data_IF_119027690641
#
_entry.id   IF_119027690641
#
_cell.length_a   1.000
_cell.length_b   1.000
_cell.length_c   1.000
_cell.angle_alpha   90.00
_cell.angle_beta   90.00
_cell.angle_gamma   90.00
#
_symmetry.space_group_name_H-M   'P 1'
#
loop_
_entity.id
_entity.type
_entity.pdbx_description
1 polymer ?
#
# COMPACT_ATOMS: atom_id res chain seq x y z
N UNK A 1 -56.02 43.43 -57.74
CA UNK A 1 -55.40 43.16 -56.62
C UNK A 1 -56.66 42.36 -55.75
N UNK A 2 -56.96 41.03 -55.37
CA UNK A 2 -57.20 40.60 -54.57
C UNK A 2 -56.57 40.81 -52.83
N UNK A 3 -57.33 41.48 -51.89
CA UNK A 3 -56.59 41.53 -50.72
C UNK A 3 -56.94 40.20 -50.06
N UNK A 4 -55.39 38.97 -49.86
CA UNK A 4 -55.68 38.42 -48.37
C UNK A 4 -56.27 39.01 -47.19
N UNK A 5 -57.18 38.41 -46.58
CA UNK A 5 -57.42 38.38 -45.70
C UNK A 5 -56.71 38.11 -44.53
N UNK A 6 -56.20 38.46 -44.05
CA UNK A 6 -55.25 37.63 -42.68
C UNK A 6 -55.88 36.95 -41.98
N UNK A 7 -55.67 36.15 -41.99
CA UNK A 7 -57.01 34.97 -41.00
C UNK A 7 -55.96 34.44 -39.64
N UNK A 8 -56.91 35.32 -38.83
CA UNK A 8 -55.91 35.87 -37.31
C UNK A 8 -56.25 34.43 -36.31
N UNK A 9 -55.76 34.23 -35.41
CA UNK A 9 -55.31 32.28 -34.51
C UNK A 9 -56.64 32.87 -33.63
N UNK A 10 -57.80 32.28 -33.68
CA UNK A 10 -58.62 31.72 -32.38
C UNK A 10 -57.72 31.51 -30.93
N UNK A 11 -59.09 32.17 -30.14
CA UNK A 11 -58.40 32.39 -28.86
C UNK A 11 -57.88 30.53 -28.19
N UNK A 12 -58.82 29.56 -28.77
CA UNK A 12 -59.35 28.15 -28.52
C UNK A 12 -57.34 27.40 -28.78
N UNK A 13 -57.03 28.37 -30.21
CA UNK A 13 -55.98 27.37 -31.01
C UNK A 13 -54.54 27.66 -29.93
N UNK A 14 -54.38 29.11 -29.97
CA UNK A 14 -53.72 29.64 -28.79
C UNK A 14 -53.45 28.92 -27.41
N UNK A 15 -54.68 28.39 -26.82
CA UNK A 15 -54.62 27.36 -25.74
C UNK A 15 -53.87 26.40 -25.71
N UNK A 16 -54.49 25.71 -26.95
CA UNK A 16 -54.20 24.16 -27.12
C UNK A 16 -52.66 24.31 -27.51
N UNK A 17 -52.16 25.24 -28.24
CA UNK A 17 -50.27 25.37 -28.50
C UNK A 17 -49.41 25.36 -27.11
N UNK A 18 -50.21 26.28 -26.40
CA UNK A 18 -50.05 26.66 -24.87
C UNK A 18 -49.87 25.09 -24.03
N UNK A 19 -50.88 24.53 -23.72
CA UNK A 19 -50.98 23.58 -23.58
C UNK A 19 -50.12 22.07 -24.04
N UNK A 20 -49.72 22.39 -25.11
CA UNK A 20 -48.88 21.31 -25.87
C UNK A 20 -47.61 21.48 -25.77
N UNK A 21 -47.55 22.96 -25.50
CA UNK A 21 -45.79 23.31 -25.48
C UNK A 21 -45.56 23.27 -24.09
N UNK A 22 -46.65 23.37 -23.23
CA UNK A 22 -46.52 22.97 -21.44
C UNK A 22 -46.09 21.52 -21.34
N UNK A 23 -47.03 20.36 -21.96
CA UNK A 23 -46.83 18.97 -22.34
C UNK A 23 -44.69 18.63 -22.75
N UNK A 24 -44.87 18.70 -23.73
CA UNK A 24 -43.60 18.98 -24.25
C UNK A 24 -42.45 19.32 -23.28
N UNK A 25 -42.46 20.54 -23.04
CA UNK A 25 -41.75 21.22 -22.31
C UNK A 25 -40.97 20.45 -21.07
N UNK A 26 -41.99 19.63 -20.44
CA UNK A 26 -41.81 19.09 -18.98
C UNK A 26 -40.97 17.41 -19.17
N UNK A 27 -41.89 17.32 -20.44
CA UNK A 27 -41.17 15.78 -21.00
C UNK A 27 -39.49 16.07 -21.43
N UNK A 28 -39.31 17.05 -21.85
CA UNK A 28 -38.40 17.01 -22.92
C UNK A 28 -36.85 17.41 -21.45
N UNK A 29 -37.52 18.46 -20.54
CA UNK A 29 -36.45 19.26 -19.56
C UNK A 29 -36.28 17.58 -18.75
N UNK A 30 -37.28 16.74 -18.22
CA UNK A 30 -37.27 15.90 -17.63
C UNK A 30 -36.21 14.65 -18.32
N UNK A 31 -36.17 14.46 -19.37
CA UNK A 31 -35.21 13.65 -20.06
C UNK A 31 -34.14 14.07 -20.05
N UNK A 32 -33.57 15.23 -20.32
CA UNK A 32 -31.94 16.01 -19.49
C UNK A 32 -32.28 15.80 -18.49
N UNK A 33 -32.96 16.35 -17.94
CA UNK A 33 -32.29 15.82 -16.52
C UNK A 33 -32.18 15.07 -15.70
N UNK A 34 -32.58 13.63 -16.39
CA UNK A 34 -32.87 12.24 -16.13
C UNK A 34 -30.78 11.44 -16.76
N UNK A 35 -31.25 12.08 -17.87
CA UNK A 35 -29.67 11.93 -18.52
C UNK A 35 -28.45 12.12 -18.31
N UNK A 36 -28.66 13.81 -17.54
CA UNK A 36 -27.41 14.36 -17.35
C UNK A 36 -26.91 13.77 -15.64
N UNK A 37 -28.25 13.13 -14.85
CA UNK A 37 -27.90 12.55 -13.44
C UNK A 37 -27.14 11.28 -13.72
N UNK A 38 -27.91 10.43 -14.49
CA UNK A 38 -27.56 8.90 -14.84
C UNK A 38 -25.66 9.35 -15.23
N UNK A 39 -25.81 10.37 -16.07
CA UNK A 39 -23.79 10.39 -16.42
C UNK A 39 -23.20 11.00 -15.06
N UNK A 40 -23.62 11.84 -14.46
CA UNK A 40 -23.51 12.22 -12.81
C UNK A 40 -22.92 10.77 -12.06
N UNK A 41 -23.94 9.99 -12.24
CA UNK A 41 -23.96 8.62 -11.13
C UNK A 41 -23.15 7.61 -11.63
N UNK A 42 -22.78 7.49 -12.97
CA UNK A 42 -21.75 6.87 -13.95
C UNK A 42 -20.48 7.28 -13.11
N UNK A 43 -20.42 8.93 -13.70
CA UNK A 43 -18.77 9.10 -13.73
C UNK A 43 -18.34 9.06 -12.17
N UNK A 44 -19.16 9.20 -11.07
CA UNK A 44 -18.45 9.04 -9.93
C UNK A 44 -18.70 7.61 -9.38
N UNK A 45 -19.38 6.83 -10.16
CA UNK A 45 -18.76 5.26 -9.77
C UNK A 45 -17.21 5.09 -10.37
N UNK A 46 -17.14 5.14 -11.42
CA UNK A 46 -16.34 5.22 -12.29
C UNK A 46 -15.01 5.46 -11.12
N UNK A 47 -14.94 6.94 -10.95
CA UNK A 47 -13.57 7.33 -10.18
C UNK A 47 -13.82 6.57 -9.13
N UNK A 48 -14.57 5.77 -8.24
CA UNK A 48 -14.65 5.28 -7.00
C UNK A 48 -13.76 4.14 -7.23
N UNK A 49 -14.23 3.49 -8.99
CA UNK A 49 -13.99 2.41 -9.00
C UNK A 49 -12.05 2.11 -9.40
N UNK A 50 -11.96 3.21 -9.85
CA UNK A 50 -10.55 3.64 -10.24
C UNK A 50 -9.60 3.58 -8.69
N UNK A 51 -9.93 4.56 -8.23
CA UNK A 51 -9.14 5.22 -7.22
C UNK A 51 -8.64 4.07 -6.04
N UNK A 52 -10.11 2.81 -6.02
CA UNK A 52 -9.52 1.52 -5.26
C UNK A 52 -8.96 0.97 -5.57
N UNK A 53 -9.11 0.43 -7.19
CA UNK A 53 -8.37 -0.44 -8.27
C UNK A 53 -6.92 0.36 -8.29
N UNK A 54 -6.14 1.31 -8.39
CA UNK A 54 -5.33 2.41 -8.14
C UNK A 54 -4.58 1.72 -6.57
N UNK A 55 -5.22 2.35 -5.39
CA UNK A 55 -4.75 1.72 -4.04
C UNK A 55 -4.66 0.51 -4.03
N UNK A 56 -5.12 -0.90 -4.47
CA UNK A 56 -4.90 -2.17 -4.52
C UNK A 56 -3.95 -2.42 -5.07
N UNK A 57 -4.01 -1.65 -6.47
CA UNK A 57 -2.91 -2.56 -7.43
C UNK A 57 -1.14 -2.04 -6.90
N UNK A 58 -1.06 -0.58 -6.05
CA UNK A 58 0.28 0.04 -5.57
C UNK A 58 0.52 -0.58 -4.44
N UNK A 59 -0.57 -0.96 -3.75
CA UNK A 59 -0.10 -2.15 -2.27
C UNK A 59 0.37 -3.48 -2.92
N UNK A 60 -0.71 -3.88 -3.32
CA UNK A 60 -0.16 -5.14 -3.99
C UNK A 60 1.13 -5.53 -4.76
N UNK A 61 1.54 -3.95 -5.40
CA UNK A 61 2.82 -4.68 -6.14
C UNK A 61 4.18 -3.96 -4.64
N UNK A 62 3.65 -3.08 -4.01
CA UNK A 62 4.72 -2.82 -2.53
C UNK A 62 4.75 -3.99 -1.86
N UNK A 63 3.64 -4.97 -1.71
CA UNK A 63 3.54 -5.91 -0.72
C UNK A 63 4.73 -7.59 -0.94
N UNK A 64 4.54 -7.09 -2.82
CA UNK A 64 5.31 -8.43 -3.38
C UNK A 64 6.64 -8.62 -3.07
N UNK A 65 7.20 -7.58 -2.57
CA UNK A 65 8.72 -7.44 -2.67
C UNK A 65 9.08 -6.76 -1.11
N UNK A 66 8.83 -7.66 -0.12
CA UNK A 66 8.87 -7.35 1.02
C UNK A 66 10.16 -7.89 2.14
N UNK A 67 10.96 -7.83 3.17
CA UNK A 67 11.34 -8.69 3.81
C UNK A 67 10.30 -9.37 4.96
N UNK A 68 10.94 -10.94 4.38
CA UNK A 68 10.14 -12.25 5.05
C UNK A 68 9.76 -11.39 6.55
N UNK A 69 8.84 -11.50 7.16
CA UNK A 69 7.77 -11.92 8.37
C UNK A 69 8.31 -10.34 8.88
N UNK A 70 8.16 -8.89 8.05
CA UNK A 70 8.23 -7.83 8.23
C UNK A 70 6.69 -7.56 8.34
N UNK A 71 6.19 -7.89 7.66
CA UNK A 71 4.43 -7.69 7.66
C UNK A 71 3.64 -7.66 9.21
N UNK A 72 3.17 -6.24 9.80
CA UNK A 72 2.42 -6.06 11.18
C UNK A 72 1.05 -5.29 10.54
N UNK A 73 0.48 -5.68 11.47
CA UNK A 73 -0.99 -4.95 11.61
C UNK A 73 -1.48 -4.22 12.91
N UNK A 74 -1.80 -3.13 12.67
CA UNK A 74 -2.51 -2.61 13.80
C UNK A 74 -3.98 -2.39 13.55
N UNK A 75 -4.79 -1.33 14.28
CA UNK A 75 -6.12 -1.33 14.16
C UNK A 75 -6.39 -0.73 12.85
N UNK A 76 -5.67 0.28 12.45
CA UNK A 76 -5.87 0.67 10.84
C UNK A 76 -5.03 0.90 9.92
N UNK A 77 -3.73 0.40 10.42
CA UNK A 77 -2.48 -0.04 9.40
C UNK A 77 -1.65 -0.82 9.36
N UNK A 78 -1.42 -1.31 7.88
CA UNK A 78 -0.79 -1.98 7.55
C UNK A 78 0.92 -1.68 7.29
N UNK A 79 1.97 -2.24 8.08
CA UNK A 79 3.39 -2.07 8.03
C UNK A 79 4.40 -3.33 7.41
N UNK A 80 5.21 -2.72 6.43
CA UNK A 80 6.07 -3.50 5.80
C UNK A 80 7.69 -3.12 5.89
N UNK A 81 8.45 -3.88 5.49
CA UNK A 81 9.69 -3.02 5.38
C UNK A 81 9.92 -3.50 3.11
N UNK A 82 10.18 -2.72 2.85
CA UNK A 82 10.34 -3.03 1.13
C UNK A 82 11.50 -3.60 1.18
N UNK A 83 11.52 -5.01 0.17
CA UNK A 83 12.69 -5.76 -0.26
C UNK A 83 13.99 -4.83 -1.02
N UNK A 84 14.52 -4.78 -0.50
CA UNK A 84 16.09 -4.04 -1.79
C UNK A 84 16.92 -4.71 -2.12
N UNK A 85 17.30 -5.95 -2.07
CA UNK A 85 18.10 -6.49 -2.43
C UNK A 85 18.17 -8.60 -1.18
N UNK A 86 18.63 -9.51 -2.13
CA UNK A 86 18.62 -10.66 -1.47
C UNK A 86 19.37 -11.29 -1.63
N UNK A 87 20.50 -12.43 -1.08
CA UNK A 87 21.63 -13.16 -1.70
C UNK A 87 21.72 -13.80 -0.63
N UNK A 88 22.96 -14.86 -0.69
CA UNK A 88 23.56 -15.79 -0.10
C UNK A 88 24.54 -15.13 0.14
N UNK A 89 25.42 -15.52 2.15
CA UNK A 89 26.47 -15.45 2.58
C UNK A 89 26.85 -16.61 2.63
N UNK A 90 28.40 -16.44 1.93
CA UNK A 90 29.43 -17.83 2.24
C UNK A 90 30.13 -16.91 3.97
N UNK A 91 30.01 -16.19 4.61
CA UNK A 91 30.59 -16.53 5.78
C UNK A 91 29.58 -15.17 6.38
N UNK A 92 29.38 -15.54 8.16
CA UNK A 92 28.59 -14.90 8.89
C UNK A 92 29.43 -14.39 9.88
N UNK A 93 29.38 -13.48 10.38
CA UNK A 93 30.11 -12.92 11.84
C UNK A 93 28.87 -13.69 13.26
N UNK A 94 29.52 -14.60 13.81
CA UNK A 94 28.95 -15.53 15.11
C UNK A 94 29.79 -15.15 16.26
N UNK A 95 30.67 -14.15 16.17
CA UNK A 95 31.23 -13.65 17.61
C UNK A 95 32.75 -14.80 17.41
N UNK A 96 33.65 -14.81 18.14
CA UNK A 96 34.94 -14.81 18.50
C UNK A 96 34.96 -16.55 19.04
N UNK A 97 34.48 -17.40 19.24
CA UNK A 97 34.00 -18.70 19.80
C UNK A 97 33.81 -19.60 18.85
N UNK A 98 33.00 -19.77 17.57
CA UNK A 98 33.31 -20.44 16.59
C UNK A 98 33.05 -19.52 15.02
N UNK A 99 32.31 -18.71 14.83
CA UNK A 99 32.47 -17.94 13.59
C UNK A 99 33.32 -17.07 12.80
N UNK A 100 33.56 -17.00 11.90
CA UNK A 100 34.12 -15.49 10.71
C UNK A 100 34.07 -14.05 11.69
N UNK A 101 34.92 -13.30 11.19
CA UNK A 101 34.60 -12.21 11.87
C UNK A 101 33.84 -11.08 10.50
N UNK A 102 34.13 -11.44 9.39
CA UNK A 102 33.79 -10.88 8.10
C UNK A 102 32.15 -11.36 7.94
N UNK A 103 31.38 -10.80 7.01
CA UNK A 103 30.79 -10.66 6.14
C UNK A 103 30.41 -11.23 4.85
N UNK A 104 31.13 -12.26 4.70
CA UNK A 104 31.48 -12.54 3.11
C UNK A 104 30.01 -13.12 2.65
N UNK A 105 29.52 -12.12 0.86
CA UNK A 105 28.45 -12.73 0.51
C UNK A 105 28.46 -13.00 -1.31
N UNK A 106 27.42 -13.75 -1.26
CA UNK A 106 27.43 -13.70 -3.22
C UNK A 106 26.55 -11.99 -3.54
N UNK A 107 27.51 -10.94 -4.22
CA UNK A 107 26.96 -9.81 -4.51
C UNK A 107 25.38 -10.51 -5.65
N UNK A 108 24.33 -9.36 -4.54
CA UNK A 108 23.01 -9.35 -5.04
C UNK A 108 22.76 -8.26 -5.57
N UNK A 109 22.17 -8.76 -6.70
CA UNK A 109 21.11 -7.51 -7.77
C UNK A 109 20.36 -6.51 -7.42
N UNK A 110 20.45 -5.14 -7.45
CA UNK A 110 19.85 -4.12 -6.88
C UNK A 110 19.91 -3.06 -7.64
N UNK A 111 19.08 -1.71 -7.91
CA UNK A 111 19.02 -0.96 -8.72
C UNK A 111 19.77 0.48 -7.72
N UNK A 112 19.91 0.39 -6.11
CA UNK A 112 19.82 1.03 -5.47
C UNK A 112 20.82 0.76 -4.38
N UNK A 113 21.69 1.66 -3.74
CA UNK A 113 22.09 1.44 -2.69
C UNK A 113 22.31 0.66 -1.65
N UNK A 114 23.16 -0.48 -1.40
CA UNK A 114 22.46 -0.96 -0.16
C UNK A 114 23.18 -0.07 1.46
N UNK A 115 23.95 0.59 1.15
CA UNK A 115 24.87 1.49 2.69
C UNK A 115 23.68 2.43 3.42
N UNK A 116 23.94 1.87 4.76
CA UNK A 116 22.91 2.57 5.42
C UNK A 116 21.83 1.87 5.32
N UNK A 117 21.27 1.01 4.54
CA UNK A 117 20.44 -0.31 4.58
C UNK A 117 20.69 -1.16 5.58
N UNK A 118 19.67 -1.53 6.69
CA UNK A 118 18.93 -2.86 7.26
C UNK A 118 19.60 -4.71 6.42
N UNK A 119 20.63 -5.01 7.21
CA UNK A 119 20.58 -6.09 6.70
C UNK A 119 20.05 -7.54 7.50
N UNK A 120 19.47 -7.98 6.60
CA UNK A 120 18.72 -9.38 8.14
C UNK A 120 18.95 -10.49 7.91
N UNK A 121 19.30 -11.37 8.69
CA UNK A 121 19.86 -12.80 8.44
C UNK A 121 18.76 -13.67 9.52
N UNK A 122 17.67 -14.52 9.13
CA UNK A 122 17.00 -15.45 9.57
C UNK A 122 16.11 -14.69 10.64
N UNK A 123 15.52 -13.79 10.29
CA UNK A 123 14.65 -12.89 10.48
C UNK A 123 13.38 -13.34 10.70
N UNK A 124 12.83 -14.35 12.28
CA UNK A 124 11.49 -15.13 12.06
C UNK A 124 10.63 -14.61 12.91
N UNK A 125 10.39 -13.46 13.25
CA UNK A 125 9.57 -12.40 14.11
C UNK A 125 9.87 -11.13 14.20
N UNK A 126 8.75 -10.37 14.43
CA UNK A 126 8.83 -9.07 14.27
C UNK A 126 9.73 -8.12 15.09
N UNK A 127 10.21 -8.81 16.40
CA UNK A 127 10.98 -8.01 16.74
C UNK A 127 12.61 -8.13 16.22
N UNK A 128 12.85 -9.40 15.46
CA UNK A 128 14.06 -9.26 15.16
C UNK A 128 14.00 -8.32 14.10
N UNK A 129 13.59 -7.48 13.16
CA UNK A 129 13.21 -6.47 12.37
C UNK A 129 13.03 -5.05 12.86
N UNK A 130 11.99 -5.32 14.05
CA UNK A 130 11.55 -3.80 14.18
C UNK A 130 11.98 -3.29 15.61
N UNK A 131 12.19 -4.31 16.95
CA UNK A 131 12.92 -3.48 18.03
C UNK A 131 14.25 -2.51 17.58
N UNK A 132 14.28 -1.89 19.04
CA UNK A 132 15.11 -1.40 18.81
C UNK A 132 16.58 -1.75 18.66
N UNK A 133 17.12 -2.80 19.71
CA UNK A 133 18.29 -4.36 19.39
C UNK A 133 17.38 -4.75 18.79
N UNK A 134 18.16 -5.60 17.58
CA UNK A 134 18.02 -7.27 17.13
C UNK A 134 19.38 -8.05 17.48
N UNK A 135 19.55 -8.90 17.35
CA UNK A 135 21.14 -9.58 16.63
C UNK A 135 20.69 -10.62 15.64
N UNK A 136 19.56 -10.29 14.72
CA UNK A 136 19.44 -10.45 13.88
C UNK A 136 19.34 -9.64 12.38
N UNK A 137 19.69 -8.59 12.64
CA UNK A 137 19.81 -7.49 11.65
C UNK A 137 21.15 -6.33 12.04
N UNK A 138 21.78 -6.14 11.12
CA UNK A 138 22.75 -5.08 11.21
C UNK A 138 22.99 -3.78 10.38
N UNK A 139 23.07 -2.54 10.63
CA UNK A 139 23.21 -1.54 9.11
C UNK A 139 24.79 -1.89 8.55
N UNK A 140 24.17 -1.54 7.35
CA UNK A 140 25.38 -1.82 6.43
C UNK A 140 26.28 -0.74 6.41
N UNK A 141 27.30 -0.38 6.68
CA UNK A 141 28.23 1.08 6.48
C UNK A 141 29.22 0.75 5.34
N UNK A 142 30.07 -0.23 4.93
CA UNK A 142 30.73 -0.56 3.20
C UNK A 142 30.66 -1.57 2.85
N UNK A 143 30.72 -1.73 1.65
CA UNK A 143 30.45 -2.75 0.87
C UNK A 143 32.16 -2.62 -0.37
N UNK A 144 32.96 -3.60 0.10
CA UNK A 144 34.05 -3.79 -0.01
C UNK A 144 34.00 -4.86 -1.29
N UNK A 145 34.68 -5.37 -2.63
CA UNK A 145 34.96 -6.30 -3.52
C UNK A 145 35.90 -7.20 -3.17
N UNK A 146 35.69 -8.44 -2.94
CA UNK A 146 36.67 -9.25 -2.37
C UNK A 146 37.42 -9.58 -3.75
N UNK A 147 38.90 -9.38 -2.84
CA UNK A 147 40.07 -9.01 -4.14
C UNK A 147 40.72 -10.82 -4.98
N UNK A 148 40.11 -10.75 -5.98
CA UNK A 148 40.60 -12.51 -6.98
C UNK A 148 39.37 -12.71 -7.16
N UNK A 149 38.09 -12.54 -6.27
CA UNK A 149 36.79 -13.31 -6.19
C UNK A 149 35.80 -12.24 -6.82
N UNK A 150 35.22 -12.92 -7.96
CA UNK A 150 34.29 -11.66 -8.97
C UNK A 150 33.11 -11.85 -8.53
N UNK A 151 32.33 -11.34 -8.17
CA UNK A 151 30.50 -11.31 -7.46
C UNK A 151 30.57 -12.20 -6.40
N UNK A 152 31.65 -11.35 -5.44
CA UNK A 152 31.75 -11.88 -4.43
C UNK A 152 32.70 -10.04 -3.70
N UNK A 153 31.40 -9.89 -2.10
CA UNK A 153 31.61 -8.83 -1.64
C UNK A 153 31.99 -9.02 -0.21
N UNK A 154 32.60 -7.93 0.55
CA UNK A 154 32.10 -8.03 2.24
C UNK A 154 31.70 -6.92 2.55
N UNK A 155 31.12 -7.06 3.51
CA UNK A 155 30.41 -6.17 4.22
C UNK A 155 30.53 -5.86 5.12
N UNK A 156 30.77 -4.53 5.57
CA UNK A 156 30.97 -3.55 6.76
C UNK A 156 29.73 -3.14 7.19
N UNK A 157 29.58 -3.52 8.49
CA UNK A 157 28.65 -3.07 9.71
C UNK A 157 29.18 -1.81 10.09
N UNK A 158 27.80 -1.43 10.87
CA UNK A 158 28.24 0.03 11.61
C UNK A 158 28.65 0.43 13.08
N UNK A 159 28.28 -0.93 13.34
CA UNK A 159 28.55 -1.71 14.79
C UNK A 159 29.93 -2.75 14.34
N UNK A 160 30.98 -2.20 14.82
CA UNK A 160 32.06 -2.86 14.97
C UNK A 160 32.42 -3.86 15.49
N UNK A 161 31.39 -4.62 16.13
CA UNK A 161 31.11 -6.24 17.43
C UNK A 161 29.64 -6.78 16.45
N UNK A 162 29.38 -6.39 15.32
CA UNK A 162 28.25 -6.75 14.37
C UNK A 162 27.99 -8.22 14.31
N UNK A 163 27.76 -9.23 15.19
CA UNK A 163 27.23 -10.60 15.01
C UNK A 163 25.46 -10.87 14.81
N UNK A 164 25.95 -12.26 14.12
CA UNK A 164 24.13 -12.53 14.03
C UNK A 164 24.11 -13.90 14.75
N UNK A 165 23.25 -14.13 15.99
CA UNK A 165 23.47 -14.97 16.42
C UNK A 165 22.83 -16.26 16.20
N UNK A 166 22.14 -16.58 14.76
CA UNK A 166 22.13 -17.99 14.36
C UNK A 166 21.90 -17.50 12.83
N UNK A 167 22.25 -18.76 11.96
CA UNK A 167 22.92 -18.63 10.87
C UNK A 167 21.03 -18.90 9.99
N UNK A 168 21.24 -18.47 8.84
CA UNK A 168 19.75 -18.95 7.73
C UNK A 168 20.36 -20.32 7.56
N UNK A 169 19.53 -21.49 7.69
CA UNK A 169 19.40 -22.64 7.06
C UNK A 169 19.90 -22.70 5.23
N UNK A 170 19.27 -21.33 4.84
CA UNK A 170 19.42 -21.64 3.36
C UNK A 170 20.89 -20.44 3.23
N UNK A 171 21.01 -20.05 4.32
CA UNK A 171 22.36 -19.42 4.30
C UNK A 171 21.86 -17.76 3.26
N UNK A 172 20.54 -17.37 4.01
CA UNK A 172 20.47 -15.86 2.94
C UNK A 172 20.72 -15.23 3.64
N UNK A 173 20.45 -14.09 3.41
CA UNK A 173 20.42 -12.42 4.12
C UNK A 173 19.33 -11.64 2.77
N UNK A 174 18.61 -11.03 3.35
CA UNK A 174 17.72 -10.00 2.93
C UNK A 174 18.30 -7.98 3.21
N UNK A 175 18.00 -7.12 2.50
CA UNK A 175 18.45 -5.97 2.62
C UNK A 175 16.96 -5.36 2.92
N UNK A 176 16.70 -4.53 3.78
CA UNK A 176 15.67 -3.81 3.81
C UNK A 176 15.72 -2.25 3.63
N UNK A 177 14.31 -1.60 3.45
CA UNK A 177 14.37 -0.27 3.01
C UNK A 177 13.83 0.48 4.70
N UNK A 178 13.91 1.61 4.21
CA UNK A 178 12.72 2.19 6.16
C UNK A 178 11.57 1.41 5.48
N UNK A 179 10.67 1.12 6.85
CA UNK A 179 10.17 1.06 6.84
C UNK A 179 8.15 1.96 6.10
N UNK A 180 7.50 1.34 5.49
CA UNK A 180 6.49 1.82 5.18
C UNK A 180 5.04 1.38 5.41
N UNK A 181 4.01 2.29 6.05
CA UNK A 181 3.21 2.21 6.27
C UNK A 181 1.86 2.78 5.64
N UNK A 182 0.82 1.97 5.05
CA UNK A 182 -0.52 1.98 4.74
C UNK A 182 -1.58 1.88 5.61
N UNK A 183 -2.11 3.14 6.21
CA UNK A 183 -2.84 3.59 7.05
C UNK A 183 -3.90 4.15 6.39
N UNK A 184 -5.26 3.63 7.42
CA UNK A 184 -6.57 4.15 7.04
C UNK A 184 -6.71 5.25 8.49
N UNK A 185 -7.01 6.77 7.79
CA UNK A 185 -7.58 7.52 8.54
C UNK A 185 -9.19 7.59 8.47
N UNK A 186 -10.00 6.88 9.59
CA UNK A 186 -11.23 6.70 9.57
C UNK A 186 -11.95 8.81 9.87
N UNK A 187 -11.05 9.48 10.53
CA UNK A 187 -12.08 10.82 10.53
C UNK A 187 -11.50 11.51 9.21
N UNK A 188 -10.80 11.30 8.46
CA UNK A 188 -11.06 12.03 6.91
C UNK A 188 -10.94 11.10 5.37
N UNK A 189 -11.33 9.96 6.20
CA UNK A 189 -12.13 8.79 5.14
C UNK A 189 -10.81 8.87 4.05
N UNK A 190 -10.07 8.42 4.45
CA UNK A 190 -8.47 8.55 3.56
C UNK A 190 -7.74 7.74 3.82
N UNK A 191 -6.92 6.76 2.50
CA UNK A 191 -6.29 5.84 2.86
C UNK A 191 -4.87 6.44 2.48
N UNK A 192 -4.00 6.14 3.72
CA UNK A 192 -3.06 6.95 3.83
C UNK A 192 -1.33 6.27 3.63
N UNK A 193 -0.34 6.74 2.28
CA UNK A 193 0.87 6.19 2.60
C UNK A 193 1.77 6.93 3.25
N UNK A 194 2.32 6.48 4.08
CA UNK A 194 3.45 7.13 5.40
C UNK A 194 4.54 6.28 5.00
N UNK A 195 6.09 6.76 4.73
CA UNK A 195 7.36 6.60 4.46
C UNK A 195 8.53 7.75 5.34
N UNK A 196 9.72 7.50 4.90
CA UNK A 196 10.73 7.97 6.17
C UNK A 196 9.99 8.52 7.46
N UNK A 197 9.56 7.52 8.45
CA UNK A 197 9.44 7.70 10.16
C UNK A 197 10.54 6.77 10.82
N UNK A 198 11.69 5.51 10.08
CA UNK A 198 12.29 5.34 10.61
C UNK A 198 11.78 3.44 11.24
N UNK A 199 12.43 2.76 11.85
CA UNK A 199 11.89 1.76 12.51
C UNK A 199 11.69 1.94 13.67
N UNK A 200 10.34 1.30 14.47
CA UNK A 200 9.89 1.78 15.90
C UNK A 200 9.77 0.28 16.22
N UNK A 201 9.55 -0.09 17.44
CA UNK A 201 9.77 -1.13 18.14
C UNK A 201 7.99 -1.44 18.45
N UNK A 202 7.28 -0.68 18.61
CA UNK A 202 5.79 -0.33 18.69
C UNK A 202 5.58 -0.17 16.85
N UNK A 203 4.21 -0.03 16.71
CA UNK A 203 3.73 -0.07 14.96
C UNK A 203 3.24 0.73 15.06
N UNK A 204 3.83 2.09 14.76
CA UNK A 204 2.85 3.76 14.65
C UNK A 204 1.67 3.58 14.62
N UNK A 205 0.48 4.27 15.11
CA UNK A 205 -0.49 4.41 14.51
C UNK A 205 -0.50 5.71 13.26
N UNK A 206 -1.99 5.60 12.96
CA UNK A 206 -2.01 6.96 12.14
C UNK A 206 -1.88 8.63 12.35
N UNK A 207 -2.04 8.51 13.79
CA UNK A 207 -1.64 9.71 14.54
C UNK A 207 -0.38 10.28 14.66
N UNK A 208 0.65 9.23 15.12
CA UNK A 208 1.91 9.23 15.32
C UNK A 208 2.32 9.59 13.80
N UNK A 209 2.20 8.93 12.77
CA UNK A 209 2.72 8.70 11.71
C UNK A 209 2.24 10.45 11.24
N UNK A 210 1.45 10.47 10.80
CA UNK A 210 0.82 12.40 10.68
C UNK A 210 2.00 13.35 11.11
N UNK A 211 2.25 12.51 11.98
CA UNK A 211 3.38 14.27 12.82
C UNK A 211 4.89 13.71 12.93
N UNK A 212 5.29 12.44 12.79
CA UNK A 212 6.54 11.86 12.41
C UNK A 212 7.11 11.29 11.19
N UNK A 213 6.16 11.10 10.30
CA UNK A 213 6.99 10.79 8.67
C UNK A 213 7.43 12.03 8.03
N UNK A 214 8.38 11.53 7.30
CA UNK A 214 8.98 12.57 6.33
C UNK A 214 8.21 13.01 5.30
N UNK A 215 6.97 11.85 5.29
CA UNK A 215 6.18 11.91 3.94
C UNK A 215 4.88 11.28 4.18
N UNK A 216 4.11 12.04 3.37
CA UNK A 216 2.46 11.25 3.42
C UNK A 216 2.06 11.95 2.64
N UNK A 217 1.19 10.61 1.75
CA UNK A 217 0.98 10.45 0.37
C UNK A 217 -1.16 9.80 0.60
N UNK A 218 -1.39 10.55 -0.62
CA UNK A 218 -3.04 9.98 -0.28
C UNK A 218 -3.22 8.93 -1.48
N UNK A 219 -3.42 7.81 -0.64
CA UNK A 219 -3.65 6.87 -2.13
C UNK A 219 -5.23 6.42 -1.83
N UNK A 220 -6.24 6.99 -1.60
CA UNK A 220 -7.79 6.83 -1.65
C UNK A 220 -8.29 7.82 -0.80
N UNK A 221 -9.30 8.43 -1.18
CA UNK A 221 -10.55 9.03 -0.26
C UNK A 221 -11.91 8.78 0.02
N UNK A 222 -12.08 7.78 -0.20
CA UNK A 222 -13.47 6.89 -0.14
C UNK A 222 -13.52 5.82 0.51
N UNK A 223 -12.72 5.79 1.65
CA UNK A 223 -12.84 4.46 2.33
C UNK A 223 -13.53 4.66 3.14
N UNK A 224 -14.62 3.61 3.78
CA UNK A 224 -15.54 4.42 5.40
C UNK A 224 -15.95 2.92 5.94
N UNK A 225 -14.62 2.62 5.77
CA UNK A 225 -14.70 1.07 7.17
C UNK A 225 -14.88 1.61 8.45
N UNK A 226 -15.84 1.53 8.94
CA UNK A 226 -16.16 1.60 10.73
C UNK A 226 -15.33 0.77 11.26
N UNK A 227 -14.15 1.47 12.12
CA UNK A 227 -13.05 0.56 12.79
C UNK A 227 -13.83 -0.46 14.53
N UNK A 228 -14.98 0.87 15.09
CA UNK A 228 -14.99 0.62 15.47
C UNK A 228 -16.27 -0.28 15.86
N UNK A 229 -17.24 -0.93 14.67
CA UNK A 229 -17.80 -2.22 14.33
C UNK A 229 -16.71 -3.50 13.97
N UNK A 230 -15.97 -3.48 14.15
CA UNK A 230 -14.45 -4.44 13.86
C UNK A 230 -14.16 -4.40 12.27
N UNK A 231 -14.53 -3.21 11.22
CA UNK A 231 -14.34 -3.48 9.95
C UNK A 231 -12.89 -3.16 9.51
N UNK A 232 -12.44 -4.05 9.87
CA UNK A 232 -11.36 -3.75 10.26
C UNK A 232 -10.27 -3.52 8.27
N UNK A 233 -9.71 -2.46 7.82
CA UNK A 233 -9.19 -2.69 6.19
C UNK A 233 -8.46 -3.77 5.65
N UNK A 234 -7.26 -3.80 6.57
CA UNK A 234 -6.15 -5.21 6.89
C UNK A 234 -6.38 -5.99 7.62
N UNK A 235 -5.63 -7.43 7.00
CA UNK A 235 -5.80 -8.14 8.18
C UNK A 235 -4.56 -9.06 7.59
N UNK A 236 -3.90 -9.77 8.39
CA UNK A 236 -2.48 -10.36 8.25
C UNK A 236 -2.62 -11.84 8.37
N UNK A 237 -2.73 -12.89 7.79
CA UNK A 237 -2.68 -14.59 8.05
C UNK A 237 -0.73 -14.22 8.12
N UNK A 238 -0.14 -14.98 9.48
CA UNK A 238 1.41 -15.40 9.09
C UNK A 238 1.76 -16.28 8.31
N UNK A 239 2.43 -16.67 7.57
CA UNK A 239 2.70 -18.21 6.43
C UNK A 239 3.19 -19.23 7.97
N UNK A 240 2.60 -20.45 7.26
CA UNK A 240 2.84 -21.40 8.28
C UNK A 240 3.95 -22.83 7.57
N UNK A 241 4.02 -23.69 8.07
CA UNK A 241 4.90 -24.24 7.44
C UNK A 241 3.83 -25.18 6.23
N UNK A 242 2.97 -24.99 6.01
CA UNK A 242 2.57 -25.63 4.72
C UNK A 242 1.73 -24.34 3.80
N UNK A 243 1.62 -23.20 4.40
CA UNK A 243 1.11 -21.82 3.47
C UNK A 243 1.48 -20.70 3.53
N UNK A 244 1.79 -20.31 2.62
CA UNK A 244 2.20 -18.82 2.01
C UNK A 244 1.68 -17.30 3.30
N UNK A 245 2.13 -16.22 3.48
CA UNK A 245 1.68 -15.92 4.01
C UNK A 245 0.72 -14.77 3.35
N UNK A 246 -0.64 -14.58 4.11
CA UNK A 246 -1.55 -14.07 2.94
C UNK A 246 -2.38 -12.80 3.69
N UNK A 247 -2.43 -11.60 2.80
CA UNK A 247 -2.66 -10.16 3.40
C UNK A 247 -4.35 -10.06 2.63
N UNK A 248 -5.15 -9.82 3.72
CA UNK A 248 -6.70 -9.42 3.51
C UNK A 248 -6.48 -8.09 3.61
N UNK A 249 -7.06 -7.81 2.03
CA UNK A 249 -7.58 -6.14 2.27
C UNK A 249 -9.64 -6.35 2.79
N UNK A 250 -9.73 -5.55 3.73
CA UNK A 250 -11.43 -5.72 3.17
C UNK A 250 -12.01 -4.01 3.44
N UNK A 251 -12.03 -3.57 2.21
CA UNK A 251 -12.49 -2.10 2.24
C UNK A 251 -13.71 -2.06 1.73
N UNK A 252 -13.98 -0.99 2.28
CA UNK A 252 -15.94 -0.67 2.26
C UNK A 252 -15.72 0.85 1.90
N UNK A 253 -15.70 0.79 0.57
CA UNK A 253 -15.75 2.59 -0.41
C UNK A 253 -17.16 3.01 -0.28
N UNK A 254 -16.84 4.10 -0.03
CA UNK A 254 -18.53 4.92 -0.09
C UNK A 254 -18.19 6.22 -0.91
N UNK A 255 -19.35 6.54 -1.91
CA UNK A 255 -20.02 7.68 -2.85
C UNK A 255 -20.40 8.57 -2.18
N UNK A 256 -20.40 10.02 -2.56
CA UNK A 256 -21.31 10.98 -2.24
C UNK A 256 -22.44 10.82 -2.45
N UNK A 257 -22.59 9.62 -3.28
CA UNK A 257 -24.68 9.53 -3.64
C UNK A 257 -24.98 8.32 -2.89
N UNK A 258 -24.24 8.00 -1.52
CA UNK A 258 -24.59 7.06 -0.92
C UNK A 258 -24.47 5.49 -1.43
N UNK A 259 -23.51 5.24 -2.23
CA UNK A 259 -23.34 3.56 -2.99
C UNK A 259 -21.94 3.64 -1.76
N UNK A 260 -22.47 2.24 -1.30
CA UNK A 260 -21.28 1.50 -0.75
C UNK A 260 -20.71 0.16 -1.44
N UNK A 261 -19.94 -0.40 -1.77
CA UNK A 261 -19.12 -1.14 -1.83
C UNK A 261 -18.25 -1.75 -1.37
N UNK A 262 -18.25 -3.03 -1.21
CA UNK A 262 -17.15 -4.09 -0.62
C UNK A 262 -16.02 -4.67 -1.69
N UNK A 263 -14.98 -4.80 -1.05
CA UNK A 263 -14.16 -4.79 -1.76
C UNK A 263 -13.23 -5.84 -1.13
N UNK A 264 -13.14 -6.99 -1.23
CA UNK A 264 -12.34 -8.10 -0.73
C UNK A 264 -11.04 -8.53 -2.12
N UNK A 265 -9.80 -8.16 -1.47
CA UNK A 265 -8.78 -9.07 -2.26
C UNK A 265 -7.91 -9.31 -1.43
N UNK A 266 -7.12 -10.60 -1.66
CA UNK A 266 -6.23 -11.65 -0.85
C UNK A 266 -4.92 -11.33 -1.70
N UNK A 267 -4.00 -11.45 -0.62
CA UNK A 267 -2.42 -11.21 -1.52
C UNK A 267 -1.69 -12.06 -0.79
N UNK A 268 -1.23 -13.01 -1.26
CA UNK A 268 -0.41 -14.02 -1.35
C UNK A 268 1.20 -14.28 -1.52
N UNK A 269 1.92 -13.81 -0.33
CA UNK A 269 3.27 -13.73 -0.32
C UNK A 269 4.40 -14.76 0.02
N UNK A 270 5.22 -14.91 -0.92
CA UNK A 270 6.41 -15.97 -0.22
C UNK A 270 7.11 -15.55 0.98
N UNK A 271 7.19 -16.08 2.16
CA UNK A 271 7.53 -15.67 3.41
C UNK A 271 8.12 -16.79 3.98
N UNK A 272 9.67 -17.03 2.97
CA UNK A 272 10.82 -17.88 3.42
C UNK A 272 11.90 -17.23 4.28
N UNK A 273 12.16 -16.85 5.40
CA UNK A 273 13.13 -16.11 5.74
C UNK A 273 14.70 -16.83 5.68
#
# INVERSE_FOLDING_TARGET
MAKRHAHGFTLIELVIVMVILAILGLFSFGYVSFGAQIFADTSARQQLIAESRFAIERLTRELKYVVPRSLRVNTACIEFVPLVASSRYLELPQGLAAGSDSFIAIEPQSETSLVNQWLFVYATQAPHIYAASSTRRQQIQTINAVSGQSGVIDIEFTDANAEFSQQSPGRRYFVGATPVSWCYDEASQRLLRFADYGYNASQPNTASLTSSAGNAEVMMTTLVNELAAGQLPFRVSPASLQRNSLVLLDWRVGSVTDERIQINHEIHLPNVP
#
